data_IF_524234181056
#
_entry.id   IF_524234181056
#
_cell.length_a   1.000
_cell.length_b   1.000
_cell.length_c   1.000
_cell.angle_alpha   90.00
_cell.angle_beta   90.00
_cell.angle_gamma   90.00
#
_symmetry.space_group_name_H-M   'P 1'
#
loop_
_entity.id
_entity.type
_entity.pdbx_description
1 polymer ?
#
# COMPACT_ATOMS: atom_id res chain seq x y z
N UNK A 1 -0.11 8.34 -0.75
CA UNK A 1 -1.02 7.37 -0.10
C UNK A 1 -2.37 7.88 0.04
N UNK A 2 -2.65 9.07 0.57
CA UNK A 2 -4.13 9.63 0.65
C UNK A 2 -5.15 9.50 -0.89
N UNK A 3 -4.31 10.23 -1.99
CA UNK A 3 -4.80 10.07 -3.56
C UNK A 3 -5.41 8.16 -3.72
N UNK A 4 -4.70 7.53 -3.23
CA UNK A 4 -4.67 6.28 -3.69
C UNK A 4 -6.39 5.84 -2.60
N UNK A 5 -5.95 5.92 -1.32
CA UNK A 5 -7.38 6.19 -0.55
C UNK A 5 -8.60 6.76 -1.03
N UNK A 6 -8.20 8.02 -1.54
CA UNK A 6 -9.34 8.70 -1.89
C UNK A 6 -10.45 7.88 -3.01
N UNK A 7 -9.72 7.22 -4.12
CA UNK A 7 -9.88 6.99 -5.33
C UNK A 7 -10.40 5.21 -4.45
N UNK A 8 -9.77 4.61 -3.88
CA UNK A 8 -10.43 3.57 -3.17
C UNK A 8 -11.79 3.64 -2.28
N UNK A 9 -11.85 4.87 -1.37
CA UNK A 9 -12.73 4.89 -1.14
C UNK A 9 -14.39 5.46 -1.47
N UNK A 10 -13.92 5.96 -3.28
CA UNK A 10 -14.93 6.37 -4.35
C UNK A 10 -15.21 5.18 -4.82
N UNK A 11 -14.26 4.24 -5.21
CA UNK A 11 -15.04 2.64 -5.58
C UNK A 11 -15.82 2.15 -4.63
N UNK A 12 -15.43 1.74 -3.42
CA UNK A 12 -16.05 1.25 -2.43
C UNK A 12 -17.50 1.60 -1.76
N UNK A 13 -17.65 2.90 -2.19
CA UNK A 13 -19.15 3.62 -1.87
C UNK A 13 -19.84 3.07 -3.08
N UNK A 14 -19.15 3.55 -4.49
CA UNK A 14 -20.32 4.04 -5.47
C UNK A 14 -20.45 2.26 -6.23
N UNK A 15 -19.44 1.35 -6.11
CA UNK A 15 -19.50 0.19 -6.63
C UNK A 15 -20.10 -0.82 -5.58
N UNK A 16 -20.37 -0.58 -4.14
CA UNK A 16 -20.04 -1.96 -3.24
C UNK A 16 -21.29 -1.42 -2.62
N UNK A 17 -21.71 -0.54 -2.35
CA UNK A 17 -23.19 0.55 -1.86
C UNK A 17 -22.83 1.02 -0.43
N UNK A 18 -21.08 1.06 -0.01
CA UNK A 18 -21.21 0.96 1.48
C UNK A 18 -21.08 2.44 1.80
N UNK A 19 -21.88 3.05 2.44
CA UNK A 19 -21.39 4.55 2.84
C UNK A 19 -21.01 4.67 4.34
N UNK A 20 -21.34 3.86 5.04
CA UNK A 20 -20.47 3.98 6.46
C UNK A 20 -18.95 2.96 6.20
N UNK A 21 -18.03 3.71 5.84
CA UNK A 21 -16.60 3.13 5.64
C UNK A 21 -15.82 3.35 6.71
N UNK A 22 -15.10 2.41 7.09
CA UNK A 22 -14.27 2.50 8.16
C UNK A 22 -12.66 1.89 7.42
N UNK A 23 -11.95 2.46 8.06
CA UNK A 23 -10.44 2.65 7.53
C UNK A 23 -9.60 2.25 8.47
N UNK A 24 -8.98 1.02 8.58
CA UNK A 24 -7.91 0.63 9.05
C UNK A 24 -6.60 1.09 8.99
N UNK A 25 -5.56 1.72 9.74
CA UNK A 25 -4.36 2.48 9.27
C UNK A 25 -3.37 1.60 9.90
N UNK A 26 -2.64 0.70 8.41
CA UNK A 26 -1.07 -0.67 8.91
C UNK A 26 -0.76 0.12 8.38
N UNK A 27 0.64 0.63 8.92
CA UNK A 27 1.90 1.37 8.78
C UNK A 27 3.24 1.04 10.02
N UNK A 28 4.13 0.63 8.97
CA UNK A 28 5.53 0.26 9.52
C UNK A 28 5.97 1.44 10.57
N UNK A 29 6.68 0.87 12.35
CA UNK A 29 7.15 1.61 12.74
C UNK A 29 8.38 2.12 12.65
N UNK A 30 8.42 3.55 11.64
CA UNK A 30 9.78 4.38 10.84
C UNK A 30 9.02 5.66 11.31
N UNK A 31 10.43 6.49 11.01
CA UNK A 31 10.30 8.13 11.95
C UNK A 31 9.04 8.45 10.68
N UNK A 32 9.28 8.33 9.29
CA UNK A 32 8.39 8.68 8.51
C UNK A 32 6.83 8.60 8.08
N UNK A 33 6.77 6.73 8.70
CA UNK A 33 5.17 6.36 9.02
C UNK A 33 4.89 7.15 10.59
N UNK A 34 5.32 7.88 11.14
CA UNK A 34 5.06 8.29 12.32
C UNK A 34 3.74 9.86 11.75
N UNK A 35 4.94 10.40 10.74
CA UNK A 35 3.99 11.61 10.34
C UNK A 35 3.10 11.31 9.68
N UNK A 36 3.29 10.15 8.89
CA UNK A 36 1.63 9.67 7.64
C UNK A 36 0.70 9.44 8.93
N UNK A 37 1.23 8.49 9.92
CA UNK A 37 -0.52 8.22 10.92
C UNK A 37 -0.56 9.38 11.61
N UNK A 38 0.14 9.81 12.44
CA UNK A 38 -0.74 11.57 12.30
C UNK A 38 -1.41 12.34 11.63
N UNK A 39 -0.72 12.47 10.23
CA UNK A 39 -1.70 12.76 9.19
C UNK A 39 -2.96 12.25 8.75
N UNK A 40 -2.94 10.78 8.88
CA UNK A 40 -3.84 9.99 9.00
C UNK A 40 -5.22 9.73 9.89
N UNK A 41 -4.74 10.02 10.86
CA UNK A 41 -5.45 10.26 12.12
C UNK A 41 -6.54 11.54 12.37
N UNK A 42 -5.67 12.61 11.51
CA UNK A 42 -6.79 13.81 11.52
C UNK A 42 -7.52 13.93 10.03
N UNK A 43 -7.08 13.26 8.87
CA UNK A 43 -7.30 13.64 7.44
C UNK A 43 -8.57 12.59 7.15
N UNK A 44 -8.50 11.29 7.59
CA UNK A 44 -9.54 10.37 7.27
C UNK A 44 -11.02 10.89 7.93
N UNK A 45 -10.92 10.98 9.19
CA UNK A 45 -12.29 11.34 9.24
C UNK A 45 -13.01 12.63 8.72
N UNK A 46 -11.86 13.58 8.07
CA UNK A 46 -12.27 14.82 7.13
C UNK A 46 -12.63 14.06 5.70
N UNK A 47 -12.37 13.38 5.04
CA UNK A 47 -12.58 12.75 3.83
C UNK A 47 -13.98 12.62 3.60
N UNK A 48 -15.09 12.10 4.41
CA UNK A 48 -16.38 12.86 4.22
C UNK A 48 -17.47 12.36 4.99
N UNK A 49 -18.49 12.17 4.38
CA UNK A 49 -19.30 11.92 5.66
C UNK A 49 -19.07 10.42 5.24
N UNK A 50 -19.78 9.49 6.42
CA UNK A 50 -19.88 8.13 6.70
C UNK A 50 -18.53 7.27 7.00
N UNK A 51 -17.42 8.17 6.71
CA UNK A 51 -15.70 7.86 6.63
C UNK A 51 -14.66 7.92 8.15
N UNK A 52 -14.89 6.93 8.80
CA UNK A 52 -14.07 6.36 10.30
C UNK A 52 -13.24 5.40 10.12
N UNK A 53 -11.80 6.12 10.67
CA UNK A 53 -10.91 5.45 11.49
C UNK A 53 -11.29 4.28 12.34
N UNK A 54 -10.94 3.35 11.80
CA UNK A 54 -11.28 1.62 12.85
C UNK A 54 -10.25 1.50 13.70
N UNK A 55 -8.78 2.36 13.28
CA UNK A 55 -7.78 2.32 14.80
C UNK A 55 -6.66 1.85 13.44
N UNK A 56 -5.53 2.06 14.67
CA UNK A 56 -4.15 2.11 13.77
C UNK A 56 -3.08 1.05 14.47
N UNK A 57 -2.39 0.57 13.55
CA UNK A 57 -1.41 -0.75 14.18
C UNK A 57 -0.20 -0.09 13.51
N UNK A 58 0.75 -0.63 14.24
CA UNK A 58 2.47 -0.31 13.94
C UNK A 58 3.67 -1.61 14.10
N UNK A 59 3.43 -2.34 13.23
CA UNK A 59 4.18 -3.55 13.06
C UNK A 59 5.88 -3.18 12.65
N UNK A 60 6.67 -3.95 13.37
CA UNK A 60 8.02 -3.52 13.00
C UNK A 60 8.44 -3.43 11.42
N UNK A 61 9.58 -2.57 10.94
CA UNK A 61 9.52 -2.58 9.69
C UNK A 61 10.18 -4.18 9.09
N UNK A 62 10.43 -4.59 10.22
CA UNK A 62 10.91 -6.04 9.87
C UNK A 62 10.15 -7.30 10.72
N UNK A 63 9.43 -6.89 10.93
CA UNK A 63 8.24 -7.59 11.49
C UNK A 63 8.21 -9.13 10.20
N UNK A 64 8.43 -10.55 10.99
CA UNK A 64 8.15 -11.67 10.41
C UNK A 64 6.81 -12.06 10.38
N UNK A 65 5.79 -11.27 11.48
CA UNK A 65 4.83 -11.83 11.45
C UNK A 65 3.31 -10.45 11.67
N UNK A 66 2.87 -10.59 11.15
CA UNK A 66 1.79 -9.41 11.52
C UNK A 66 0.24 -10.03 11.34
N UNK A 67 0.17 -10.92 11.53
CA UNK A 67 -1.40 -11.56 12.01
C UNK A 67 -1.56 -11.68 13.17
N UNK A 68 -1.44 -10.92 14.58
CA UNK A 68 -2.22 -9.87 15.34
C UNK A 68 -2.75 -8.50 15.02
N UNK A 69 -2.44 -8.14 14.14
CA UNK A 69 -2.65 -7.12 13.48
C UNK A 69 -4.10 -7.10 12.34
N UNK A 70 -3.88 -8.10 11.52
CA UNK A 70 -4.50 -8.27 10.54
C UNK A 70 -5.91 -9.22 10.99
N UNK A 71 -5.72 -9.36 11.99
CA UNK A 71 -6.91 -10.62 12.93
C UNK A 71 -7.56 -9.34 13.61
N UNK A 72 -6.91 -7.85 14.62
CA UNK A 72 -7.82 -7.39 14.47
C UNK A 72 -8.31 -6.20 13.60
N UNK A 73 -7.82 -6.06 12.85
CA UNK A 73 -8.60 -5.32 11.64
C UNK A 73 -9.64 -5.91 10.94
N UNK A 74 -10.02 -7.40 10.63
CA UNK A 74 -10.82 -7.86 10.55
C UNK A 74 -11.95 -7.67 11.25
N UNK A 75 -11.54 -8.46 13.16
CA UNK A 75 -12.13 -7.81 14.06
C UNK A 75 -12.88 -6.44 14.29
N UNK A 76 -12.25 -5.44 13.26
CA UNK A 76 -13.00 -3.75 13.44
C UNK A 76 -13.96 -3.72 12.52
N UNK A 77 -14.20 -4.21 11.82
CA UNK A 77 -15.09 -4.35 10.49
C UNK A 77 -14.65 -3.27 9.13
N UNK A 78 -13.23 -3.30 9.24
CA UNK A 78 -12.33 -1.99 8.11
C UNK A 78 -13.33 -2.38 7.17
N UNK A 79 -13.12 -2.09 6.26
CA UNK A 79 -13.52 -2.34 4.48
C UNK A 79 -11.90 -1.97 3.65
N UNK A 80 -11.25 -0.86 4.68
CA UNK A 80 -10.10 -0.20 3.62
C UNK A 80 -8.76 -0.29 4.53
N UNK A 81 -7.63 -0.99 4.18
CA UNK A 81 -6.32 -0.78 5.11
C UNK A 81 -5.28 0.01 4.43
N UNK A 82 -5.36 1.16 5.08
CA UNK A 82 -4.35 2.42 4.92
C UNK A 82 -3.06 2.34 5.06
N UNK A 83 -2.10 1.42 4.01
CA UNK A 83 -0.65 0.95 4.19
C UNK A 83 0.31 1.64 4.13
N UNK A 84 1.55 1.72 4.72
CA UNK A 84 2.59 2.21 4.22
C UNK A 84 3.74 1.39 4.39
N UNK A 85 4.68 1.06 3.58
CA UNK A 85 5.99 -0.21 4.19
C UNK A 85 6.91 0.25 2.98
N UNK A 86 7.97 0.64 3.74
CA UNK A 86 9.11 0.67 2.88
C UNK A 86 10.25 -0.29 3.63
N UNK A 87 9.78 -0.87 4.54
CA UNK A 87 10.93 -2.61 4.99
C UNK A 87 10.20 -3.29 4.13
N UNK A 88 10.80 -4.74 4.60
CA UNK A 88 10.50 -5.83 4.36
C UNK A 88 9.15 -6.51 4.67
N UNK A 89 8.21 -6.17 5.55
CA UNK A 89 7.53 -6.48 6.51
C UNK A 89 6.41 -5.98 5.45
N UNK A 90 6.41 -5.04 4.04
CA UNK A 90 5.48 -5.09 3.08
C UNK A 90 5.07 -6.50 2.64
N UNK A 91 6.14 -7.42 2.47
CA UNK A 91 6.12 -8.93 1.92
C UNK A 91 5.29 -9.50 2.60
N UNK A 92 5.37 -9.52 3.89
CA UNK A 92 4.68 -10.41 5.15
C UNK A 92 3.46 -9.83 5.47
N UNK A 93 3.20 -9.06 5.30
CA UNK A 93 1.73 -8.05 5.26
C UNK A 93 1.24 -8.92 3.89
N UNK A 94 1.30 -8.35 2.73
CA UNK A 94 0.71 -8.79 1.78
C UNK A 94 0.64 -10.24 1.76
N UNK A 95 1.28 -11.04 1.89
CA UNK A 95 1.16 -12.68 1.95
C UNK A 95 0.19 -12.87 2.88
N UNK A 96 0.57 -11.97 4.18
CA UNK A 96 -0.82 -13.09 5.46
C UNK A 96 -2.13 -12.11 4.74
N UNK A 97 -2.29 -10.99 4.76
CA UNK A 97 -3.55 -10.12 4.30
C UNK A 97 -4.42 -11.15 3.37
N UNK A 98 -3.68 -11.97 2.38
CA UNK A 98 -3.78 -13.02 1.73
C UNK A 98 -4.39 -14.35 1.69
N UNK A 99 -3.32 -15.05 2.79
CA UNK A 99 -3.80 -16.01 3.45
C UNK A 99 -5.25 -15.92 4.73
N UNK A 100 -5.00 -15.13 5.15
CA UNK A 100 -5.69 -14.88 5.93
C UNK A 100 -7.34 -14.63 5.62
N UNK A 101 -7.33 -14.49 4.14
CA UNK A 101 -8.58 -13.36 3.74
C UNK A 101 -9.59 -12.35 4.45
N UNK A 102 -8.40 -11.44 4.54
CA UNK A 102 -8.93 -10.27 5.20
C UNK A 102 -10.29 -9.53 4.32
N UNK A 103 -11.09 -9.30 4.45
CA UNK A 103 -12.25 -8.74 3.94
C UNK A 103 -12.25 -7.42 4.36
N UNK A 104 -11.24 -6.59 3.54
CA UNK A 104 -10.41 -5.46 3.73
C UNK A 104 -9.19 -4.84 2.17
N UNK A 105 -10.18 -4.02 1.35
CA UNK A 105 -8.84 -3.55 0.67
C UNK A 105 -7.96 -3.11 0.70
N UNK A 106 -6.27 -3.74 0.32
CA UNK A 106 -5.53 -2.78 0.60
C UNK A 106 -4.98 -1.91 -0.21
N UNK A 107 -4.65 -0.72 0.47
CA UNK A 107 -4.87 0.41 -0.47
C UNK A 107 -3.36 1.85 0.28
N UNK A 108 -2.63 1.78 -0.64
CA UNK A 108 -0.88 3.06 0.44
C UNK A 108 0.50 2.73 -0.51
N UNK A 109 1.05 2.57 0.39
CA UNK A 109 2.23 2.69 -0.22
C UNK A 109 2.68 0.76 0.47
N UNK A 110 3.41 -0.02 -0.25
CA UNK A 110 4.16 -0.68 -0.10
C UNK A 110 5.07 -0.91 -1.61
N UNK A 111 6.56 -0.79 -0.78
CA UNK A 111 7.51 -0.73 -2.10
C UNK A 111 8.08 -1.66 -2.08
N UNK A 112 7.79 -2.76 -1.42
CA UNK A 112 7.83 -4.65 -1.96
C UNK A 112 7.12 -4.88 -3.44
N UNK A 113 6.14 -4.34 -2.94
CA UNK A 113 5.02 -4.18 -4.38
C UNK A 113 5.66 -4.03 -5.80
N UNK A 114 6.31 -2.85 -5.62
CA UNK A 114 6.91 -2.32 -6.68
C UNK A 114 8.44 -3.43 -7.74
N UNK A 115 8.51 -4.16 -6.62
CA UNK A 115 9.81 -4.89 -7.50
C UNK A 115 8.95 -6.13 -8.36
N UNK A 116 10.19 -6.71 -9.10
CA UNK A 116 9.65 -8.06 -9.57
C UNK A 116 9.45 -9.25 -9.37
N UNK A 117 10.42 -9.59 -8.35
CA UNK A 117 9.88 -10.49 -7.04
C UNK A 117 8.98 -10.46 -6.52
N UNK A 118 7.99 -9.45 -6.33
CA UNK A 118 6.89 -9.34 -4.89
C UNK A 118 5.99 -10.53 -5.57
N UNK A 119 5.52 -10.57 -6.41
CA UNK A 119 4.45 -12.07 -6.65
C UNK A 119 4.97 -13.30 -6.55
N UNK A 120 6.28 -13.42 -6.70
CA UNK A 120 6.67 -14.73 -5.83
C UNK A 120 6.30 -15.00 -4.54
N UNK A 121 7.64 -13.97 -3.84
CA UNK A 121 7.76 -13.78 -2.83
C UNK A 121 6.84 -13.79 -1.84
N UNK A 122 5.63 -13.31 -2.29
CA UNK A 122 4.05 -13.54 -1.69
C UNK A 122 3.54 -14.97 -2.08
N UNK A 123 4.12 -15.49 -2.84
CA UNK A 123 3.46 -16.14 -3.38
C UNK A 123 1.87 -16.42 -3.88
N UNK A 124 1.67 -15.30 -4.65
CA UNK A 124 0.68 -14.86 -5.26
C UNK A 124 -0.52 -14.27 -4.32
N UNK A 125 -0.27 -14.66 -3.09
CA UNK A 125 -1.38 -13.85 -2.54
C UNK A 125 -1.49 -12.13 -2.07
N UNK A 126 -0.19 -11.59 -2.63
CA UNK A 126 -0.33 -10.09 -2.80
C UNK A 126 -1.03 -9.84 -3.61
N UNK A 127 -1.49 -10.69 -4.51
CA UNK A 127 -2.68 -9.42 -5.16
C UNK A 127 -3.57 -9.02 -5.07
N UNK A 128 -4.34 -7.94 -5.91
CA UNK A 128 -4.84 -6.97 -5.48
C UNK A 128 -4.10 -6.03 -4.39
N UNK A 129 -3.30 -6.22 -3.73
CA UNK A 129 -2.33 -5.13 -3.11
C UNK A 129 -2.36 -3.68 -3.84
N UNK A 130 -3.68 -3.09 -3.71
CA UNK A 130 -2.66 -1.33 -4.29
C UNK A 130 -1.88 -0.38 -3.86
N UNK A 131 -0.78 -0.16 -4.54
CA UNK A 131 0.12 0.51 -4.38
C UNK A 131 0.01 1.90 -5.22
N UNK A 132 1.17 2.38 -4.81
CA UNK A 132 1.43 3.97 -5.31
C UNK A 132 2.93 3.15 -6.36
N UNK A 133 3.02 3.16 -7.69
CA UNK A 133 4.22 3.23 -8.35
C UNK A 133 4.80 4.58 -9.23
N UNK A 134 5.76 5.07 -9.01
CA UNK A 134 6.54 5.98 -10.21
C UNK A 134 6.84 5.59 -11.22
N UNK A 135 7.37 4.31 -11.57
CA UNK A 135 7.51 4.16 -12.65
C UNK A 135 6.60 2.44 -12.92
N UNK A 136 6.09 2.81 -14.32
CA UNK A 136 5.86 1.71 -15.15
C UNK A 136 5.79 1.89 -16.17
N UNK A 137 5.86 0.54 -17.23
CA UNK A 137 6.26 0.58 -18.31
C UNK A 137 5.29 1.24 -19.35
N UNK A 138 4.76 2.22 -19.24
CA UNK A 138 3.93 3.12 -19.90
C UNK A 138 4.64 4.36 -20.46
N UNK A 139 3.51 4.88 -21.64
CA UNK A 139 4.00 5.79 -22.20
C UNK A 139 3.09 6.90 -21.54
N UNK A 140 4.33 7.55 -20.40
CA UNK A 140 3.57 9.25 -19.99
C UNK A 140 4.61 10.11 -20.92
N UNK A 141 5.57 9.92 -21.04
CA UNK A 141 6.73 10.96 -22.31
C UNK A 141 7.28 9.75 -23.25
N UNK A 142 7.91 10.49 -23.98
CA UNK A 142 8.85 9.96 -25.23
C UNK A 142 9.85 9.35 -24.53
N UNK A 143 10.17 9.53 -23.17
CA UNK A 143 11.96 9.12 -22.57
C UNK A 143 11.43 8.04 -21.57
N UNK A 144 10.25 7.67 -20.75
CA UNK A 144 9.43 6.48 -20.23
C UNK A 144 9.94 5.58 -20.48
N UNK A 145 9.65 5.04 -21.30
CA UNK A 145 9.68 3.62 -22.12
C UNK A 145 11.21 3.60 -22.29
N UNK A 146 11.92 4.16 -22.61
CA UNK A 146 13.27 3.93 -23.16
C UNK A 146 14.17 4.05 -22.26
N UNK A 147 14.01 4.81 -20.64
CA UNK A 147 14.37 4.75 -19.47
C UNK A 147 13.95 3.11 -18.58
N UNK A 148 12.59 3.03 -18.14
CA UNK A 148 12.62 2.30 -18.05
C UNK A 148 12.86 0.04 -18.81
N UNK A 149 12.95 0.28 -20.18
CA UNK A 149 13.87 -0.69 -20.74
C UNK A 149 15.12 -0.84 -20.38
N UNK A 150 15.77 0.25 -20.41
CA UNK A 150 17.52 0.36 -20.04
C UNK A 150 17.77 0.16 -18.47
N UNK A 151 16.99 0.36 -17.38
CA UNK A 151 16.81 0.43 -16.18
C UNK A 151 17.07 -0.91 -16.03
N UNK A 152 15.83 -1.98 -16.99
CA UNK A 152 15.90 -2.77 -16.72
C UNK A 152 16.95 -3.97 -17.26
N UNK A 153 17.21 -3.66 -18.56
CA UNK A 153 18.40 -4.23 -18.62
C UNK A 153 19.78 -3.97 -18.06
N UNK A 154 19.66 -3.08 -17.86
CA UNK A 154 21.33 -2.63 -16.63
C UNK A 154 21.27 -3.47 -15.59
N UNK A 155 20.08 -3.99 -15.25
CA UNK A 155 20.09 -3.77 -13.38
C UNK A 155 19.12 -4.94 -13.32
N UNK A 156 18.60 -5.80 -14.49
CA UNK A 156 17.75 -7.11 -13.91
C UNK A 156 16.28 -6.94 -13.36
N UNK A 157 15.89 -5.74 -12.84
CA UNK A 157 15.29 -5.66 -12.08
C UNK A 157 14.13 -4.21 -12.36
N UNK A 158 12.91 -3.87 -11.85
CA UNK A 158 11.81 -2.83 -11.91
C UNK A 158 12.21 -1.54 -11.79
N UNK A 159 12.52 -0.50 -11.86
CA UNK A 159 13.25 0.74 -11.62
C UNK A 159 11.34 1.13 -10.49
N UNK A 160 11.80 1.04 -8.88
CA UNK A 160 11.05 1.68 -7.75
C UNK A 160 11.36 2.68 -8.10
N UNK A 161 10.83 3.39 -6.99
CA UNK A 161 10.60 4.85 -7.10
C UNK A 161 12.10 5.52 -6.58
N UNK A 162 13.14 4.91 -6.19
CA UNK A 162 14.30 5.21 -5.59
C UNK A 162 15.28 5.49 -7.27
N UNK A 163 14.78 4.48 -8.17
CA UNK A 163 15.31 5.32 -9.11
C UNK A 163 15.58 6.97 -9.69
N UNK A 164 14.66 7.41 -9.25
CA UNK A 164 14.50 9.19 -9.63
C UNK A 164 15.75 9.46 -9.28
N UNK A 165 16.63 8.86 -8.02
CA UNK A 165 17.69 9.59 -7.88
C UNK A 165 18.52 9.52 -9.58
N UNK A 166 18.26 8.75 -10.52
CA UNK A 166 19.19 8.88 -11.86
C UNK A 166 18.44 10.88 -12.17
N UNK A 167 17.02 11.01 -12.02
CA UNK A 167 17.00 12.71 -12.36
C UNK A 167 17.72 13.80 -11.46
N UNK A 168 17.95 13.19 -10.63
CA UNK A 168 18.79 14.27 -9.36
C UNK A 168 19.83 14.90 -9.30
N UNK A 169 20.64 14.22 -10.73
CA UNK A 169 22.38 14.13 -10.98
C UNK A 169 22.47 14.93 -12.62
#
# INVERSE_FOLDING_TARGET
>A
SFFILDNVINVVKDELGIENIKIAVLMEKAEVGDLIVTAAEHLIPLMGEGIELAGVWRPSPTATDVTAELSAIKASGAHIILTYFSGPVGIVYAKQWGELEIPAASAGINVEAQKMGFWDATGGYGNYDVTLNTYARIEQTEKSIPFYDKFLAETGEFPTYTAGTYDAV
#
